data_IF_412143160239
#
_entry.id   IF_412143160239
#
_cell.length_a   1.000
_cell.length_b   1.000
_cell.length_c   1.000
_cell.angle_alpha   90.00
_cell.angle_beta   90.00
_cell.angle_gamma   90.00
#
_symmetry.space_group_name_H-M   'P 1'
#
loop_
_entity.id
_entity.type
_entity.pdbx_description
1 polymer ?
#
# COMPACT_ATOMS: atom_id res chain seq x y z
N UNK A 1 -38.82 -49.81 -24.17
CA UNK A 1 -39.76 -50.32 -23.12
C UNK A 1 -38.92 -49.92 -21.74
N UNK A 2 -39.99 -48.97 -21.27
CA UNK A 2 -40.55 -48.70 -19.74
C UNK A 2 -39.60 -47.84 -19.43
N UNK A 3 -40.18 -46.62 -18.55
CA UNK A 3 -39.85 -45.85 -17.63
C UNK A 3 -39.52 -46.11 -16.22
N UNK A 4 -38.95 -45.20 -15.75
CA UNK A 4 -38.88 -44.91 -14.13
C UNK A 4 -38.77 -43.66 -13.89
N UNK A 5 -39.43 -43.37 -13.05
CA UNK A 5 -40.53 -41.96 -12.45
C UNK A 5 -39.58 -41.46 -11.55
N UNK A 6 -38.49 -40.56 -12.10
CA UNK A 6 -38.48 -39.19 -10.77
C UNK A 6 -39.48 -39.01 -9.73
N UNK A 7 -39.09 -39.87 -8.42
CA UNK A 7 -40.02 -39.56 -7.07
C UNK A 7 -39.49 -38.29 -6.17
N UNK A 8 -39.73 -36.84 -6.89
CA UNK A 8 -39.44 -35.87 -6.34
C UNK A 8 -39.29 -35.70 -4.84
N UNK A 9 -38.64 -35.07 -3.87
CA UNK A 9 -38.47 -35.02 -2.43
C UNK A 9 -39.62 -34.25 -1.70
N UNK A 10 -40.86 -34.02 -2.46
CA UNK A 10 -41.88 -33.23 -1.86
C UNK A 10 -43.19 -34.63 -1.29
N UNK A 11 -42.74 -35.54 -1.59
CA UNK A 11 -43.72 -36.40 -1.22
C UNK A 11 -43.37 -37.55 -0.34
N UNK A 12 -42.34 -37.43 0.55
CA UNK A 12 -41.99 -37.86 1.39
C UNK A 12 -42.31 -37.35 3.05
N UNK A 13 -43.02 -35.96 2.73
CA UNK A 13 -43.28 -34.87 4.19
C UNK A 13 -44.63 -35.15 3.88
N UNK A 14 -45.45 -35.59 3.18
CA UNK A 14 -47.10 -35.83 3.26
C UNK A 14 -47.32 -36.74 3.74
N UNK A 15 -46.90 -38.04 4.11
CA UNK A 15 -47.14 -39.17 4.99
C UNK A 15 -47.08 -39.45 6.14
N UNK A 16 -46.12 -38.48 7.25
CA UNK A 16 -46.23 -38.13 8.55
C UNK A 16 -47.36 -37.59 9.48
N UNK A 17 -48.27 -37.45 8.76
CA UNK A 17 -49.00 -36.74 9.47
C UNK A 17 -50.75 -37.11 9.76
N UNK A 18 -50.62 -38.81 10.29
CA UNK A 18 -51.98 -39.32 10.90
C UNK A 18 -51.63 -40.50 11.37
N UNK A 19 -51.69 -40.41 12.47
CA UNK A 19 -51.59 -41.49 14.01
C UNK A 19 -51.00 -41.12 14.80
N UNK A 20 -51.55 -40.63 16.25
CA UNK A 20 -51.77 -40.58 16.70
C UNK A 20 -50.69 -40.68 18.59
N UNK A 21 -51.04 -39.83 18.94
CA UNK A 21 -51.08 -39.93 21.06
C UNK A 21 -49.34 -39.60 21.55
N UNK A 22 -49.82 -38.53 22.57
CA UNK A 22 -49.22 -38.06 23.35
C UNK A 22 -47.65 -39.00 24.10
N UNK A 23 -46.88 -38.00 23.64
CA UNK A 23 -45.41 -38.56 24.70
C UNK A 23 -44.67 -36.82 24.83
N UNK A 24 -44.28 -36.56 25.79
CA UNK A 24 -43.64 -35.52 26.05
C UNK A 24 -43.05 -34.98 25.01
N UNK A 25 -43.20 -33.56 24.44
CA UNK A 25 -42.67 -32.87 23.69
C UNK A 25 -41.55 -31.68 24.39
N UNK A 26 -40.55 -32.52 24.72
CA UNK A 26 -39.50 -31.59 25.13
C UNK A 26 -38.86 -30.68 24.31
N UNK A 27 -39.52 -29.71 24.01
CA UNK A 27 -38.77 -28.54 23.26
C UNK A 27 -37.31 -28.55 23.39
N UNK A 28 -36.68 -29.05 22.82
CA UNK A 28 -35.19 -28.92 22.55
C UNK A 28 -35.10 -27.29 21.47
N UNK A 29 -35.38 -26.59 22.87
CA UNK A 29 -34.96 -25.37 22.56
C UNK A 29 -33.15 -25.22 22.24
N UNK A 30 -32.94 -24.90 20.84
CA UNK A 30 -32.02 -24.39 20.24
C UNK A 30 -31.11 -23.53 20.84
N UNK A 31 -30.40 -23.41 21.46
CA UNK A 31 -29.86 -22.26 22.04
C UNK A 31 -30.00 -21.35 21.20
N UNK A 32 -30.73 -20.21 21.32
CA UNK A 32 -30.48 -19.13 20.83
C UNK A 32 -29.15 -18.45 21.08
N UNK A 33 -28.87 -18.60 19.77
CA UNK A 33 -27.33 -17.93 19.50
C UNK A 33 -27.95 -16.93 19.61
N UNK A 34 -27.41 -15.98 20.98
CA UNK A 34 -27.49 -14.84 20.89
C UNK A 34 -26.39 -13.93 19.90
N UNK A 35 -27.02 -13.50 18.85
CA UNK A 35 -25.48 -12.62 18.19
C UNK A 35 -25.06 -11.78 18.58
N UNK A 36 -23.86 -11.74 19.37
CA UNK A 36 -23.44 -11.30 19.92
C UNK A 36 -23.31 -9.47 18.94
N UNK A 37 -23.06 -8.51 19.73
CA UNK A 37 -23.50 -7.34 19.72
C UNK A 37 -21.90 -6.91 18.79
N UNK A 38 -21.99 -6.33 17.24
CA UNK A 38 -20.74 -6.52 16.40
C UNK A 38 -19.79 -5.62 17.52
N UNK A 39 -18.20 -5.87 17.21
CA UNK A 39 -17.74 -5.22 17.90
C UNK A 39 -17.03 -3.95 16.87
N UNK A 40 -17.13 -2.61 17.02
CA UNK A 40 -16.88 -1.67 16.65
C UNK A 40 -15.58 -1.45 16.69
N UNK A 41 -14.73 -1.30 15.26
CA UNK A 41 -13.14 -0.86 15.73
C UNK A 41 -13.42 0.68 15.05
N UNK A 42 -12.60 1.58 15.49
CA UNK A 42 -12.13 2.85 14.35
C UNK A 42 -11.05 2.62 13.98
N UNK A 43 -10.94 3.08 12.86
CA UNK A 43 -9.66 3.05 11.81
C UNK A 43 -9.54 4.34 11.41
N UNK A 44 -8.51 4.97 11.25
CA UNK A 44 -8.29 6.25 9.81
C UNK A 44 -7.44 6.06 9.26
N UNK A 45 -7.21 6.49 8.18
CA UNK A 45 -6.05 6.34 7.03
C UNK A 45 -5.48 7.56 6.86
N UNK A 46 -4.17 7.80 6.28
CA UNK A 46 -3.29 8.96 6.16
C UNK A 46 -3.86 9.69 4.70
N UNK A 47 -4.94 9.16 4.17
CA UNK A 47 -5.54 9.49 2.59
C UNK A 47 -6.93 10.71 2.89
N UNK A 48 -6.84 11.37 2.18
CA UNK A 48 -8.08 12.49 1.47
C UNK A 48 -9.32 11.69 1.03
N UNK A 49 -10.28 12.11 1.97
CA UNK A 49 -11.42 11.14 1.58
C UNK A 49 -11.88 11.18 -0.06
N UNK A 50 -11.39 11.64 -1.35
CA UNK A 50 -11.13 11.73 -2.38
C UNK A 50 -10.12 10.95 -2.80
N UNK A 51 -9.26 10.52 -2.07
CA UNK A 51 -8.04 9.36 -2.97
C UNK A 51 -8.44 7.61 -3.18
N UNK A 52 -7.67 7.38 -3.80
CA UNK A 52 -7.95 6.56 -4.64
C UNK A 52 -7.47 5.03 -3.43
N UNK A 53 -6.10 5.32 -2.13
CA UNK A 53 -6.27 5.12 -1.50
C UNK A 53 -7.24 4.80 0.02
N UNK A 54 -8.36 5.82 -0.03
CA UNK A 54 -9.06 5.58 0.92
C UNK A 54 -10.13 4.80 0.51
N UNK A 55 -10.53 4.57 -1.05
CA UNK A 55 -11.02 3.54 -1.83
C UNK A 55 -10.57 2.30 -0.95
N UNK A 56 -9.23 2.21 -1.56
CA UNK A 56 -8.63 1.00 -1.37
C UNK A 56 -9.01 0.12 0.53
N UNK A 57 -8.77 1.78 1.59
CA UNK A 57 -8.70 1.11 2.65
C UNK A 57 -10.17 0.54 3.14
N UNK A 58 -10.83 1.36 2.49
CA UNK A 58 -12.62 0.77 2.19
C UNK A 58 -12.89 -0.78 2.15
N UNK A 59 -11.83 -0.87 0.70
CA UNK A 59 -12.26 -2.24 0.16
C UNK A 59 -11.50 -3.48 1.42
N UNK A 60 -10.55 -2.92 2.38
CA UNK A 60 -10.37 -3.70 3.70
C UNK A 60 -11.56 -4.15 4.81
N UNK A 61 -12.06 -2.99 4.80
CA UNK A 61 -13.19 -2.40 5.72
C UNK A 61 -14.39 -3.71 5.50
N UNK A 62 -14.83 -3.88 3.82
CA UNK A 62 -15.89 -4.40 3.45
C UNK A 62 -15.39 -6.23 3.42
N UNK A 63 -14.13 -6.74 3.34
CA UNK A 63 -13.77 -7.65 3.69
C UNK A 63 -13.81 -8.41 4.84
N UNK A 64 -13.67 -7.18 5.84
CA UNK A 64 -13.16 -7.99 6.87
C UNK A 64 -14.66 -7.96 7.85
N UNK A 65 -15.59 -7.42 7.36
CA UNK A 65 -16.58 -7.63 7.71
C UNK A 65 -17.72 -8.54 7.33
N UNK A 66 -17.57 -8.38 5.96
CA UNK A 66 -18.12 -9.68 5.38
C UNK A 66 -17.50 -10.94 5.92
N UNK A 67 -15.81 -11.33 6.36
CA UNK A 67 -15.55 -12.29 6.48
C UNK A 67 -15.64 -12.54 7.89
N UNK A 68 -15.86 -11.95 9.00
CA UNK A 68 -16.12 -11.62 10.23
C UNK A 68 -18.06 -12.26 10.39
N UNK A 69 -18.38 -11.98 9.30
CA UNK A 69 -20.01 -12.34 9.59
C UNK A 69 -20.91 -11.19 10.02
N UNK A 70 -20.07 -10.28 10.56
CA UNK A 70 -20.55 -8.80 10.60
C UNK A 70 -20.50 -8.82 12.30
N UNK A 71 -19.64 -9.68 13.24
CA UNK A 71 -19.14 -9.49 14.38
C UNK A 71 -17.73 -8.45 14.34
N UNK A 72 -17.13 -7.86 13.48
CA UNK A 72 -16.77 -7.06 13.26
C UNK A 72 -17.08 -6.09 12.53
N UNK A 73 -16.92 -4.57 12.79
CA UNK A 73 -17.38 -3.55 12.19
C UNK A 73 -16.65 -2.64 12.23
N UNK A 74 -15.89 -1.90 11.17
CA UNK A 74 -15.17 -0.70 10.91
C UNK A 74 -15.78 0.64 10.89
N UNK A 75 -15.06 1.48 11.40
CA UNK A 75 -15.88 2.99 10.94
C UNK A 75 -14.21 3.53 10.28
N UNK A 76 -14.14 3.77 9.10
CA UNK A 76 -13.18 4.41 8.71
C UNK A 76 -13.21 5.52 8.36
N UNK A 77 -12.12 6.29 8.95
CA UNK A 77 -12.20 8.16 8.72
C UNK A 77 -10.97 8.09 7.93
N UNK A 78 -11.38 9.63 7.15
CA UNK A 78 -9.97 9.99 6.62
C UNK A 78 -9.04 10.46 6.94
N UNK A 79 -7.86 11.02 6.56
CA UNK A 79 -6.87 11.86 6.77
C UNK A 79 -7.01 12.77 7.54
N UNK A 80 -7.25 13.52 8.62
CA UNK A 80 -7.40 14.90 9.84
C UNK A 80 -8.57 14.80 10.75
N UNK A 81 -9.66 13.59 10.18
CA UNK A 81 -10.73 13.65 10.82
C UNK A 81 -10.02 13.24 12.28
N UNK A 82 -9.18 12.37 12.68
CA UNK A 82 -9.07 12.37 14.05
C UNK A 82 -7.98 12.85 14.41
N UNK A 83 -6.83 12.98 13.48
CA UNK A 83 -5.13 13.50 13.29
C UNK A 83 -4.93 13.49 12.08
N UNK A 84 -3.81 14.44 11.82
CA UNK A 84 -2.91 14.55 10.45
C UNK A 84 -2.36 13.17 10.28
N UNK A 85 -2.18 13.34 8.88
CA UNK A 85 -1.80 12.27 7.99
C UNK A 85 -0.56 11.32 8.62
N UNK A 86 1.05 12.33 9.00
CA UNK A 86 1.81 11.83 9.93
C UNK A 86 1.31 11.34 11.21
N UNK A 87 0.33 11.28 11.53
CA UNK A 87 0.26 11.46 13.62
C UNK A 87 -0.75 10.14 13.57
N UNK A 88 -0.91 9.35 12.61
CA UNK A 88 -1.76 7.98 12.46
C UNK A 88 -0.80 7.06 13.27
N UNK A 89 0.49 6.71 13.10
CA UNK A 89 0.96 5.99 13.63
C UNK A 89 0.70 5.86 15.37
N UNK A 90 0.99 7.17 15.82
CA UNK A 90 1.29 7.48 17.22
C UNK A 90 -0.78 7.15 18.12
N UNK A 91 -1.52 7.79 17.38
CA UNK A 91 -2.87 7.51 17.17
C UNK A 91 -3.30 6.02 17.38
N UNK A 92 -2.89 5.33 16.57
CA UNK A 92 -2.77 3.86 16.87
C UNK A 92 -1.94 3.33 18.13
N UNK A 93 -0.71 3.84 18.71
CA UNK A 93 -0.31 3.45 19.69
C UNK A 93 -0.55 3.69 20.94
N UNK A 94 -1.60 4.83 20.68
CA UNK A 94 -1.80 5.98 21.81
C UNK A 94 -3.57 4.82 22.44
N UNK A 95 -4.00 3.99 21.62
CA UNK A 95 -5.02 3.58 21.64
C UNK A 95 -6.30 4.60 21.45
N UNK A 96 -5.93 6.06 20.53
CA UNK A 96 -7.29 6.91 19.87
C UNK A 96 -7.56 6.25 19.12
N UNK A 97 -6.67 5.33 17.78
CA UNK A 97 -7.17 4.49 16.92
C UNK A 97 -7.23 3.03 17.23
N UNK A 98 -8.14 2.08 16.85
CA UNK A 98 -7.85 1.22 16.84
C UNK A 98 -7.38 0.75 15.53
N UNK A 99 -7.49 1.30 14.51
CA UNK A 99 -6.45 0.51 13.27
C UNK A 99 -6.13 1.79 12.33
N UNK A 100 -4.92 1.76 11.91
CA UNK A 100 -4.38 2.81 10.83
C UNK A 100 -4.18 2.16 9.90
N UNK A 101 -4.50 2.90 8.73
CA UNK A 101 -3.88 2.82 6.84
C UNK A 101 -3.07 3.78 6.53
N UNK A 102 -1.55 3.03 6.74
CA UNK A 102 -0.27 4.42 6.84
C UNK A 102 0.70 3.43 5.44
N UNK A 103 1.76 4.28 5.35
CA UNK A 103 2.89 3.72 4.79
C UNK A 103 4.08 4.56 5.71
N UNK A 104 5.16 3.64 5.86
CA UNK A 104 5.95 3.19 6.92
C UNK A 104 7.13 4.63 6.82
N UNK A 105 7.29 5.05 5.10
CA UNK A 105 7.98 6.10 5.23
C UNK A 105 7.75 7.95 5.71
N UNK A 106 6.46 7.54 5.89
CA UNK A 106 5.41 8.86 7.24
C UNK A 106 6.25 9.16 8.59
N UNK A 107 7.04 8.01 9.00
CA UNK A 107 7.68 7.95 10.26
C UNK A 107 8.98 8.54 9.97
N UNK A 108 9.42 8.86 9.05
CA UNK A 108 10.96 9.09 8.77
C UNK A 108 11.39 10.09 9.99
N UNK A 109 10.61 10.82 10.02
CA UNK A 109 11.07 12.09 11.35
C UNK A 109 11.00 11.35 12.73
N UNK A 110 10.20 10.27 12.91
CA UNK A 110 10.81 9.11 14.36
C UNK A 110 11.88 8.36 14.02
N UNK A 111 12.06 7.50 13.01
CA UNK A 111 13.40 6.36 12.90
C UNK A 111 13.50 6.33 11.44
N UNK A 112 14.18 6.82 10.60
CA UNK A 112 15.07 6.96 9.55
C UNK A 112 14.47 5.37 8.94
N UNK A 113 15.09 4.24 9.51
CA UNK A 113 14.96 3.04 9.30
C UNK A 113 13.73 2.31 8.95
N UNK A 114 12.60 2.98 9.83
CA UNK A 114 10.95 2.99 8.96
C UNK A 114 11.03 3.09 7.15
N UNK A 115 11.37 3.58 6.57
CA UNK A 115 11.74 4.31 5.28
C UNK A 115 11.89 3.03 4.75
N UNK A 116 12.78 1.86 5.45
CA UNK A 116 13.44 0.40 4.54
C UNK A 116 12.14 -0.80 4.19
N UNK A 117 10.74 -0.25 5.17
CA UNK A 117 9.69 -1.19 4.88
C UNK A 117 8.85 -0.56 4.09
N UNK A 118 8.94 0.60 3.71
CA UNK A 118 8.02 1.11 2.38
C UNK A 118 8.81 1.31 1.91
N UNK A 119 10.02 2.17 1.18
CA UNK A 119 11.04 2.63 0.30
C UNK A 119 12.51 2.25 0.41
N UNK A 120 13.10 2.37 -0.68
CA UNK A 120 14.66 2.47 -0.05
C UNK A 120 15.74 2.37 -1.34
N UNK A 121 16.74 1.78 -1.26
CA UNK A 121 17.09 1.40 -2.57
C UNK A 121 17.15 0.19 -3.29
N UNK A 122 16.46 -0.66 -2.69
CA UNK A 122 15.40 -2.07 -3.10
C UNK A 122 16.63 -3.23 -4.18
N UNK A 123 17.75 -2.59 -4.08
CA UNK A 123 18.99 -3.21 -4.91
C UNK A 123 18.60 -3.77 -6.30
N UNK A 124 17.51 -3.35 -6.90
CA UNK A 124 17.17 -3.78 -7.71
C UNK A 124 15.86 -4.42 -8.09
N UNK A 125 15.36 -4.85 -7.02
CA UNK A 125 13.61 -5.23 -6.75
C UNK A 125 12.69 -4.98 -7.64
N UNK A 126 11.56 -5.34 -7.71
CA UNK A 126 10.11 -4.89 -7.59
C UNK A 126 9.66 -4.31 -6.30
N UNK A 127 8.59 -4.05 -6.55
CA UNK A 127 7.72 -3.63 -5.00
C UNK A 127 7.31 -5.17 -4.30
N UNK A 128 6.64 -5.65 -5.39
CA UNK A 128 6.55 -7.63 -4.87
C UNK A 128 7.59 -8.19 -4.55
N UNK A 129 8.85 -8.29 -4.83
CA UNK A 129 9.90 -8.18 -4.19
C UNK A 129 10.29 -8.05 -2.65
N UNK A 130 9.99 -6.85 -2.65
CA UNK A 130 10.30 -6.01 -1.66
C UNK A 130 8.78 -6.94 -0.71
N UNK A 131 7.60 -6.35 -1.04
CA UNK A 131 6.53 -7.45 0.04
C UNK A 131 6.68 -8.99 0.12
N UNK A 132 7.20 -9.08 -0.82
CA UNK A 132 7.81 -10.71 -0.35
C UNK A 132 8.71 -10.97 0.54
N UNK A 133 9.62 -9.91 0.71
CA UNK A 133 11.12 -9.49 1.40
C UNK A 133 10.58 -10.10 2.89
N UNK A 134 9.56 -8.80 2.70
CA UNK A 134 8.95 -8.49 4.22
C UNK A 134 8.12 -9.95 4.83
N UNK A 135 7.34 -10.67 4.19
CA UNK A 135 6.81 -12.06 4.33
C UNK A 135 7.45 -13.53 4.75
N UNK A 136 8.37 -13.13 3.82
CA UNK A 136 9.15 -14.58 3.60
C UNK A 136 10.83 -14.08 3.85
N UNK A 137 11.18 -12.79 3.61
CA UNK A 137 12.61 -12.64 3.37
C UNK A 137 13.16 -12.16 5.16
N UNK A 138 12.06 -12.75 6.08
CA UNK A 138 12.37 -11.82 7.45
C UNK A 138 12.43 -10.44 7.62
N UNK A 139 11.09 -9.89 7.00
CA UNK A 139 11.30 -8.28 7.05
C UNK A 139 10.18 -8.18 8.11
N UNK A 140 9.18 -9.06 8.28
CA UNK A 140 8.54 -8.96 9.41
C UNK A 140 9.06 -8.84 10.83
N UNK A 141 9.85 -9.48 10.93
CA UNK A 141 10.45 -10.19 12.57
C UNK A 141 11.24 -8.78 12.97
N UNK A 142 12.01 -8.04 11.22
CA UNK A 142 12.80 -6.94 11.52
C UNK A 142 12.03 -5.82 11.85
N UNK A 143 10.71 -5.48 11.13
CA UNK A 143 9.72 -4.19 11.41
C UNK A 143 8.95 -4.40 12.94
N UNK A 144 9.19 -5.64 13.48
CA UNK A 144 8.39 -5.85 14.92
C UNK A 144 9.97 -5.30 15.95
N UNK A 145 10.87 -5.74 15.50
CA UNK A 145 12.22 -5.27 16.45
C UNK A 145 12.28 -4.00 15.98
N UNK A 146 12.12 -2.67 15.01
CA UNK A 146 12.16 -1.51 14.80
C UNK A 146 10.72 -1.16 15.64
N UNK A 147 10.03 -1.59 15.39
CA UNK A 147 8.37 -0.98 15.91
C UNK A 147 8.39 -1.06 17.45
N UNK A 148 8.65 -2.34 17.76
CA UNK A 148 8.36 -2.88 19.80
C UNK A 148 9.78 -2.53 20.30
N UNK A 149 10.81 -2.98 19.46
CA UNK A 149 11.85 -3.28 20.57
C UNK A 149 12.71 -1.53 20.50
N UNK A 150 13.21 -0.79 19.35
CA UNK A 150 13.24 -0.03 18.97
C UNK A 150 12.80 1.43 19.56
N UNK A 151 11.92 1.70 18.93
CA UNK A 151 11.03 2.28 18.85
C UNK A 151 9.66 2.51 20.39
N UNK A 152 9.72 1.33 20.79
CA UNK A 152 8.72 1.03 22.18
C UNK A 152 7.18 1.22 21.58
N UNK A 153 6.93 0.48 20.72
CA UNK A 153 5.50 1.02 20.44
C UNK A 153 4.72 -0.40 20.57
N UNK A 154 3.73 -0.27 21.36
CA UNK A 154 2.71 -0.97 21.01
C UNK A 154 1.72 -0.97 20.19
N UNK A 155 2.21 -1.97 18.48
CA UNK A 155 1.65 -2.14 17.44
C UNK A 155 1.72 -3.38 17.23
N UNK A 156 0.78 -4.01 16.36
CA UNK A 156 1.50 -5.13 15.53
C UNK A 156 1.00 -4.60 14.10
N UNK A 157 1.62 -4.39 13.25
CA UNK A 157 1.91 -4.13 11.82
C UNK A 157 2.12 -4.83 10.59
N UNK A 158 1.66 -4.93 9.57
CA UNK A 158 1.53 -5.41 8.34
C UNK A 158 1.37 -4.88 6.64
N UNK A 159 2.47 -5.36 5.96
CA UNK A 159 2.52 -4.66 5.01
C UNK A 159 1.56 -5.64 4.01
N UNK A 160 1.12 -4.23 3.08
CA UNK A 160 -0.09 -4.58 2.04
C UNK A 160 -0.08 -4.14 0.64
N UNK A 161 -0.73 -4.33 -0.52
CA UNK A 161 -0.62 -3.93 -2.00
C UNK A 161 0.83 -3.53 -2.21
N UNK A 162 1.84 -3.95 -2.68
CA UNK A 162 3.05 -3.19 -3.11
C UNK A 162 3.03 -2.40 -4.48
N UNK A 163 3.06 -0.88 -4.04
CA UNK A 163 2.74 0.03 -4.86
C UNK A 163 4.33 -0.14 -5.64
N UNK A 164 3.76 0.10 -7.28
CA UNK A 164 4.89 -0.17 -8.40
C UNK A 164 6.05 1.50 -8.17
N UNK A 165 7.15 1.57 -9.15
CA UNK A 165 8.25 2.42 -8.56
C UNK A 165 7.24 3.59 -9.00
N UNK A 166 7.53 4.44 -7.94
CA UNK A 166 6.89 6.10 -8.06
C UNK A 166 7.31 6.75 -9.01
N UNK A 167 6.64 7.72 -9.64
CA UNK A 167 7.26 8.32 -10.89
C UNK A 167 8.40 9.45 -10.25
N UNK A 168 9.08 9.68 -10.92
CA UNK A 168 9.97 10.72 -10.55
C UNK A 168 9.43 11.88 -10.41
N UNK A 169 8.23 12.66 -10.95
CA UNK A 169 6.92 13.35 -10.41
C UNK A 169 6.36 14.08 -11.75
N UNK A 170 6.10 15.23 -11.15
CA UNK A 170 5.29 16.16 -11.53
C UNK A 170 6.27 17.53 -11.38
N UNK A 171 6.00 18.22 -13.11
CA UNK A 171 7.09 19.19 -13.00
C UNK A 171 6.62 20.64 -14.31
N UNK A 172 6.38 21.19 -13.84
CA UNK A 172 6.33 22.64 -14.80
C UNK A 172 7.01 22.65 -15.99
N UNK A 173 8.10 22.65 -16.03
CA UNK A 173 8.92 22.32 -17.52
C UNK A 173 9.26 21.01 -17.63
N UNK A 174 9.67 20.04 -18.75
CA UNK A 174 10.26 19.29 -19.09
C UNK A 174 11.78 19.40 -18.29
N UNK A 175 11.95 17.90 -17.50
CA UNK A 175 13.58 17.80 -17.12
C UNK A 175 13.86 16.39 -17.36
N UNK A 176 15.20 16.78 -18.15
CA UNK A 176 16.06 15.52 -18.55
C UNK A 176 17.02 15.46 -18.12
N UNK A 177 18.45 16.71 -17.57
CA UNK A 177 19.22 16.40 -16.79
C UNK A 177 19.18 16.70 -15.67
N UNK A 178 20.52 16.26 -15.09
CA UNK A 178 20.74 16.84 -13.50
C UNK A 178 21.18 17.80 -13.04
N UNK A 179 21.66 18.88 -13.74
CA UNK A 179 21.75 19.95 -13.80
C UNK A 179 20.32 20.74 -13.66
N UNK A 180 19.25 20.59 -14.54
CA UNK A 180 17.80 20.88 -14.43
C UNK A 180 17.17 20.75 -13.14
N UNK A 181 17.38 19.84 -12.50
CA UNK A 181 16.70 19.44 -11.18
C UNK A 181 17.33 20.49 -9.90
N UNK A 182 18.92 21.09 -10.39
CA UNK A 182 19.75 21.95 -9.12
C UNK A 182 19.10 22.93 -8.45
N UNK A 183 18.59 22.78 -7.30
CA UNK A 183 17.91 24.00 -5.98
C UNK A 183 16.35 23.85 -6.57
N UNK A 184 16.04 22.70 -7.29
CA UNK A 184 14.30 22.74 -6.89
C UNK A 184 14.29 22.44 -5.58
N UNK A 185 13.09 23.58 -5.41
CA UNK A 185 11.87 23.02 -4.42
C UNK A 185 11.21 21.91 -4.23
N UNK A 186 11.68 20.70 -3.98
CA UNK A 186 11.11 19.42 -4.64
C UNK A 186 10.38 18.91 -3.22
N UNK A 187 8.99 18.03 -3.09
CA UNK A 187 8.42 17.39 -2.24
C UNK A 187 8.69 15.83 -2.24
N UNK A 188 8.63 15.65 -1.25
CA UNK A 188 9.12 13.63 -1.29
C UNK A 188 8.98 13.36 0.61
N UNK A 189 9.26 12.20 0.76
CA UNK A 189 9.02 11.40 2.06
C UNK A 189 9.80 10.63 1.96
N UNK A 190 10.19 10.43 3.78
CA UNK A 190 11.36 9.43 3.52
C UNK A 190 12.74 9.62 3.63
N UNK A 191 13.42 7.92 2.91
CA UNK A 191 15.20 8.38 2.59
C UNK A 191 15.11 9.17 1.28
N UNK A 192 14.38 8.55 0.35
CA UNK A 192 14.10 10.16 -1.21
C UNK A 192 14.50 11.22 -0.88
N UNK A 193 14.11 11.66 0.37
CA UNK A 193 14.47 13.05 0.89
C UNK A 193 15.80 13.42 0.80
N UNK A 194 16.67 12.70 1.92
CA UNK A 194 17.99 12.47 2.00
C UNK A 194 18.65 12.29 0.52
N UNK A 195 17.99 11.12 -0.14
CA UNK A 195 18.84 11.07 -1.69
C UNK A 195 18.39 12.33 -2.47
N UNK A 196 17.29 12.80 -2.45
CA UNK A 196 17.17 14.02 -3.83
C UNK A 196 18.25 15.05 -3.03
N UNK A 197 18.47 15.07 -1.68
CA UNK A 197 19.06 16.52 -1.07
C UNK A 197 20.28 16.46 -1.78
N UNK A 198 20.99 14.80 -1.77
CA UNK A 198 22.39 15.01 -2.40
C UNK A 198 22.56 14.90 -4.02
N UNK A 199 21.17 15.20 -4.22
CA UNK A 199 21.73 15.06 -5.85
C UNK A 199 21.38 17.15 -6.41
N UNK A 200 21.77 17.47 -5.05
CA UNK A 200 21.47 19.02 -4.99
C UNK A 200 19.82 19.60 -5.33
N UNK A 201 18.62 19.09 -4.80
CA UNK A 201 17.17 19.52 -4.57
C UNK A 201 17.37 19.97 -3.20
N UNK A 202 16.40 21.54 -3.05
CA UNK A 202 15.92 21.68 -2.07
C UNK A 202 14.60 20.91 -1.40
N UNK A 203 14.71 19.50 -0.52
CA UNK A 203 13.25 18.92 -0.10
C UNK A 203 12.35 19.57 0.69
N UNK A 204 11.36 19.40 0.83
CA UNK A 204 10.02 19.27 1.66
C UNK A 204 9.13 18.46 1.85
N UNK A 205 9.64 18.19 2.96
CA UNK A 205 7.94 16.66 3.19
C UNK A 205 6.76 17.25 3.87
N UNK A 206 5.67 16.92 2.94
CA UNK A 206 4.41 17.00 2.87
C UNK A 206 3.63 16.30 2.74
N UNK A 207 2.45 16.17 3.67
CA UNK A 207 1.50 14.88 3.42
C UNK A 207 1.02 15.07 2.14
N UNK A 208 0.07 14.38 1.52
CA UNK A 208 -0.38 14.20 -0.19
C UNK A 208 -1.70 15.74 -0.35
N UNK A 209 -2.57 15.51 0.60
CA UNK A 209 -3.56 16.82 0.69
C UNK A 209 -2.89 18.05 0.57
N UNK A 210 -1.49 18.37 1.21
CA UNK A 210 -1.01 20.04 1.14
C UNK A 210 -0.11 19.98 -0.34
N UNK A 211 0.24 18.59 -1.04
CA UNK A 211 0.64 19.29 -2.37
C UNK A 211 0.21 20.24 -3.22
N UNK A 212 -1.13 19.79 -3.23
CA UNK A 212 -1.46 21.39 -4.67
C UNK A 212 -1.44 22.31 -4.44
N UNK A 213 -1.93 22.64 -2.95
CA UNK A 213 -1.83 24.32 -2.07
C UNK A 213 -0.28 24.37 -2.34
N UNK A 214 0.71 23.90 -1.49
CA UNK A 214 2.44 24.12 -1.91
C UNK A 214 2.92 24.88 -3.51
N UNK A 215 2.04 23.80 -4.14
CA UNK A 215 2.48 23.82 -5.71
C UNK A 215 1.51 25.55 -6.24
N UNK A 216 0.57 25.66 -5.73
CA UNK A 216 -0.17 27.24 -6.03
C UNK A 216 0.81 27.90 -4.95
N UNK A 217 0.98 28.12 -4.20
CA UNK A 217 1.81 29.52 -3.26
C UNK A 217 3.42 29.49 -3.68
N UNK A 218 4.21 28.44 -4.39
CA UNK A 218 5.15 28.52 -5.06
C UNK A 218 6.01 27.74 -3.86
N UNK A 219 5.36 27.24 -2.88
CA UNK A 219 6.37 26.68 -1.76
C UNK A 219 7.04 25.49 -2.32
N UNK A 220 6.80 24.88 -3.16
CA UNK A 220 7.46 23.97 -4.09
C UNK A 220 7.22 24.28 -5.73
N UNK A 221 8.18 23.70 -6.47
CA UNK A 221 8.53 23.82 -7.50
C UNK A 221 8.17 22.61 -8.51
N UNK A 222 8.35 21.00 -8.07
CA UNK A 222 8.06 20.09 -8.44
C UNK A 222 7.74 18.83 -7.02
N UNK A 223 7.05 18.26 -7.46
CA UNK A 223 6.68 16.87 -6.50
C UNK A 223 6.44 15.40 -7.01
N UNK A 224 6.61 14.02 -6.28
CA UNK A 224 6.17 13.10 -6.88
C UNK A 224 4.99 12.73 -5.86
N UNK A 225 4.06 12.04 -5.81
CA UNK A 225 3.17 11.26 -4.66
C UNK A 225 3.19 9.67 -4.76
N UNK A 226 2.27 9.47 -6.33
CA UNK A 226 2.72 8.04 -6.18
C UNK A 226 2.10 7.28 -7.25
N UNK A 227 0.82 7.59 -8.26
CA UNK A 227 1.04 6.84 -9.02
C UNK A 227 -0.51 7.55 -10.08
N UNK A 228 -0.72 7.47 -11.32
CA UNK A 228 -1.27 7.99 -12.13
C UNK A 228 -3.05 8.24 -11.73
N UNK A 229 -3.64 7.09 -11.10
CA UNK A 229 -5.05 7.40 -10.20
C UNK A 229 -4.86 8.36 -8.88
N UNK A 230 -3.90 8.14 -8.04
CA UNK A 230 -3.95 8.96 -6.90
C UNK A 230 -3.51 10.22 -7.19
N UNK A 231 -2.65 10.52 -8.39
CA UNK A 231 -2.22 12.20 -8.42
C UNK A 231 -3.05 12.77 -9.12
N UNK A 232 -3.89 12.07 -9.84
CA UNK A 232 -4.98 12.74 -10.60
C UNK A 232 -6.13 13.36 -9.77
N UNK A 233 -6.23 12.46 -8.41
CA UNK A 233 -7.48 12.24 -8.03
C UNK A 233 -7.25 13.73 -6.91
N UNK A 234 -6.10 14.16 -6.58
CA UNK A 234 -5.95 15.49 -5.96
C UNK A 234 -5.78 16.78 -7.01
N UNK A 235 -5.59 16.28 -8.14
CA UNK A 235 -5.78 17.38 -8.99
C UNK A 235 -3.92 17.80 -9.65
N UNK A 236 -3.07 16.40 -9.27
CA UNK A 236 -2.19 17.29 -10.17
C UNK A 236 -1.52 17.83 -11.25
N UNK A 237 -2.64 17.61 -12.54
CA UNK A 237 -2.40 18.13 -13.68
C UNK A 237 -2.82 19.38 -13.31
N UNK A 238 -3.13 19.63 -13.11
CA UNK A 238 -3.79 21.28 -12.91
C UNK A 238 -3.00 22.39 -12.01
N UNK A 239 -1.78 21.85 -11.72
CA UNK A 239 -0.72 22.70 -11.21
C UNK A 239 0.96 22.15 -11.94
N UNK A 240 0.85 21.10 -12.77
CA UNK A 240 2.24 20.75 -13.61
C UNK A 240 1.57 19.60 -14.41
N UNK A 241 2.22 19.72 -15.89
CA UNK A 241 1.86 19.15 -17.34
C UNK A 241 3.14 18.45 -17.49
N UNK A 242 4.33 17.98 -17.06
CA UNK A 242 5.44 17.26 -17.04
C UNK A 242 5.44 16.18 -16.43
N UNK A 243 4.73 14.87 -16.64
CA UNK A 243 4.73 13.94 -15.62
C UNK A 243 5.93 12.53 -16.12
N UNK A 244 6.96 12.56 -15.31
CA UNK A 244 8.12 12.16 -15.31
C UNK A 244 8.09 9.95 -14.63
N UNK A 245 7.76 9.03 -15.53
CA UNK A 245 7.15 8.24 -15.12
C UNK A 245 8.88 7.28 -14.76
N UNK A 246 8.89 6.50 -13.86
CA UNK A 246 10.29 5.42 -13.69
C UNK A 246 11.33 6.23 -13.13
N UNK A 247 11.38 5.90 -11.71
CA UNK A 247 12.73 6.34 -11.06
C UNK A 247 13.18 5.23 -9.81
N UNK A 248 14.34 5.63 -9.59
CA UNK A 248 14.87 4.95 -8.32
C UNK A 248 15.20 5.42 -6.89
N UNK A 249 14.68 6.88 -6.55
CA UNK A 249 14.34 7.38 -5.35
C UNK A 249 13.14 6.57 -4.61
N UNK A 250 12.41 6.52 -5.16
CA UNK A 250 11.32 5.40 -4.42
C UNK A 250 10.84 3.99 -5.44
N UNK A 251 11.55 3.04 -5.92
CA UNK A 251 11.57 2.35 -6.84
C UNK A 251 10.75 0.83 -6.02
N UNK A 252 9.96 1.49 -5.51
CA UNK A 252 9.06 0.55 -4.70
C UNK A 252 8.33 1.28 -3.34
N UNK A 253 6.95 0.92 -2.92
CA UNK A 253 6.92 1.34 -1.65
C UNK A 253 5.46 0.33 -1.06
N UNK A 254 5.51 -0.24 0.03
CA UNK A 254 4.25 -0.65 0.60
C UNK A 254 3.45 0.35 1.83
N UNK A 255 1.95 -0.13 1.28
CA UNK A 255 1.02 0.47 2.34
C UNK A 255 1.24 -0.45 3.64
N UNK A 256 1.26 -0.31 4.58
CA UNK A 256 0.91 -1.09 6.17
C UNK A 256 -0.58 -0.74 6.81
N UNK A 257 -1.41 -1.83 7.51
CA UNK A 257 -2.28 -1.67 8.43
C UNK A 257 -2.01 -2.31 9.77
N UNK A 258 -2.12 -0.83 10.36
CA UNK A 258 -1.37 -1.18 11.62
C UNK A 258 -2.57 -0.88 12.85
N UNK A 259 -2.40 -1.96 13.81
CA UNK A 259 -3.17 -2.08 14.68
C UNK A 259 -3.01 -1.85 16.16
N UNK A 260 -3.51 -1.25 16.97
CA UNK A 260 -3.04 -1.14 18.38
C UNK A 260 -2.90 -2.68 19.25
N UNK A 261 -1.83 -2.51 20.18
CA UNK A 261 -1.38 -3.79 20.60
C UNK A 261 -2.33 -4.64 21.27
N UNK A 262 -2.97 -3.45 22.41
CA UNK A 262 -4.17 -3.98 23.39
C UNK A 262 -5.39 -4.52 22.77
N UNK A 263 -5.28 -4.22 21.78
CA UNK A 263 -7.01 -4.57 20.55
C UNK A 263 -6.16 -5.67 20.39
N UNK A 264 -5.05 -6.26 19.88
CA UNK A 264 -5.05 -7.12 19.38
C UNK A 264 -4.70 -8.49 20.19
N UNK A 265 -4.53 -8.20 21.39
CA UNK A 265 -4.14 -8.89 22.40
C UNK A 265 -5.29 -9.05 23.40
N UNK A 266 -6.36 -8.55 23.21
CA UNK A 266 -7.91 -8.48 23.74
C UNK A 266 -8.83 -9.69 22.12
N UNK A 267 -8.54 -9.90 21.37
CA UNK A 267 -9.32 -10.20 20.00
C UNK A 267 -9.11 -11.80 20.20
N UNK A 268 -10.39 -12.20 19.84
CA UNK A 268 -10.63 -13.08 19.50
C UNK A 268 -9.64 -13.94 18.92
N UNK A 269 -9.44 -15.11 18.71
CA UNK A 269 -8.07 -15.75 18.43
C UNK A 269 -8.92 -15.96 16.41
N UNK A 270 -9.92 -16.42 15.89
CA UNK A 270 -10.45 -16.06 14.57
C UNK A 270 -10.71 -15.04 14.08
N UNK A 271 -11.44 -13.94 15.05
CA UNK A 271 -11.04 -12.46 14.53
C UNK A 271 -10.19 -12.01 14.44
N UNK A 272 -8.98 -12.21 15.36
CA UNK A 272 -7.60 -11.54 14.97
C UNK A 272 -6.99 -12.09 13.73
N UNK A 273 -7.70 -13.58 13.45
CA UNK A 273 -7.01 -14.06 11.68
C UNK A 273 -7.80 -13.85 11.08
N UNK A 274 -8.86 -12.95 11.20
CA UNK A 274 -9.58 -12.60 10.08
C UNK A 274 -9.08 -10.68 10.01
N UNK A 275 -8.87 -10.15 10.75
CA UNK A 275 -7.78 -8.73 10.55
C UNK A 275 -6.71 -9.17 10.10
N UNK A 276 -5.59 -10.11 10.55
CA UNK A 276 -4.44 -9.78 9.93
C UNK A 276 -4.55 -10.60 8.22
N UNK A 277 -5.11 -11.57 7.89
CA UNK A 277 -5.59 -11.87 6.49
C UNK A 277 -6.67 -11.46 5.84
N UNK A 278 -6.96 -10.53 6.24
CA UNK A 278 -7.61 -9.36 5.67
C UNK A 278 -6.81 -8.69 4.75
N UNK A 279 -5.30 -8.28 5.41
CA UNK A 279 -4.56 -7.18 5.03
C UNK A 279 -4.48 -8.11 3.45
N UNK A 280 -3.80 -9.56 3.83
CA UNK A 280 -2.87 -10.20 2.57
C UNK A 280 -4.10 -10.61 1.46
N UNK A 281 -5.82 -10.61 1.92
CA UNK A 281 -6.84 -10.64 0.67
C UNK A 281 -7.48 -9.30 -0.25
N UNK A 282 -6.71 -8.21 0.91
CA UNK A 282 -7.45 -6.83 0.06
C UNK A 282 -5.89 -6.47 -0.78
N UNK A 283 -4.42 -6.62 -0.73
CA UNK A 283 -3.55 -6.19 -1.18
C UNK A 283 -3.49 -6.95 -2.13
N UNK A 284 -4.00 -8.10 -2.36
CA UNK A 284 -4.20 -8.88 -4.13
C UNK A 284 -5.31 -8.85 -4.73
N UNK A 285 -6.42 -7.87 -3.99
CA UNK A 285 -7.76 -7.61 -4.64
C UNK A 285 -6.74 -5.86 -5.44
N UNK A 286 -6.30 -5.49 -4.67
CA UNK A 286 -5.97 -4.01 -4.79
C UNK A 286 -4.95 -3.87 -5.76
N UNK A 287 -4.07 -4.79 -6.01
CA UNK A 287 -2.92 -4.90 -6.90
C UNK A 287 -4.01 -5.37 -8.31
N UNK A 288 -4.79 -6.23 -8.02
CA UNK A 288 -5.59 -6.37 -9.14
C UNK A 288 -6.49 -4.91 -10.04
N UNK A 289 -7.26 -4.70 -8.80
CA UNK A 289 -7.83 -2.97 -9.36
C UNK A 289 -6.91 -2.06 -9.83
N UNK A 290 -5.63 -1.97 -9.07
CA UNK A 290 -5.10 -0.64 -9.65
C UNK A 290 -3.80 -0.97 -10.83
N UNK A 291 -3.59 -2.21 -11.18
CA UNK A 291 -3.41 -2.24 -12.95
C UNK A 291 -4.00 -1.65 -14.26
N UNK A 292 -5.60 -2.31 -13.62
CA UNK A 292 -6.53 -1.22 -14.78
C UNK A 292 -6.79 -0.25 -14.48
N UNK A 293 -6.65 0.45 -13.11
CA UNK A 293 -7.03 1.88 -13.05
C UNK A 293 -5.93 2.68 -13.30
N UNK A 294 -5.19 2.58 -12.82
CA UNK A 294 -3.73 3.23 -13.23
C UNK A 294 -2.98 3.52 -14.81
N UNK A 295 -3.28 2.45 -15.74
CA UNK A 295 -3.67 2.64 -17.38
C UNK A 295 -4.41 3.18 -17.41
N UNK A 296 -6.23 3.22 -17.00
CA UNK A 296 -6.76 4.09 -17.50
C UNK A 296 -6.95 5.73 -17.25
N UNK A 297 -6.27 5.90 -16.12
CA UNK A 297 -6.02 7.28 -15.66
C UNK A 297 -4.48 7.75 -16.32
N UNK A 298 -3.68 7.34 -16.43
CA UNK A 298 -2.43 7.38 -17.27
C UNK A 298 -2.81 7.79 -18.60
N UNK A 299 -3.76 6.92 -19.40
CA UNK A 299 -4.29 7.53 -20.66
C UNK A 299 -5.40 9.06 -20.50
N UNK A 300 -6.37 9.03 -19.52
CA UNK A 300 -6.66 10.18 -19.23
C UNK A 300 -5.96 11.63 -18.95
N UNK A 301 -4.49 11.17 -18.41
CA UNK A 301 -4.04 12.51 -17.89
C UNK A 301 -3.46 12.46 -19.43
N UNK A 302 -3.00 11.75 -20.70
CA UNK A 302 -1.89 12.16 -21.51
C UNK A 302 -3.76 12.72 -22.72
N UNK A 303 -4.46 11.98 -22.59
CA UNK A 303 -5.81 12.58 -24.07
C UNK A 303 -6.31 13.44 -23.94
N UNK A 304 -6.68 13.79 -22.23
CA UNK A 304 -7.79 14.50 -21.98
C UNK A 304 -7.44 15.72 -21.29
N UNK A 305 -6.25 15.57 -20.02
CA UNK A 305 -5.78 16.35 -19.51
C UNK A 305 -4.74 17.23 -20.30
N UNK A 306 -3.87 16.87 -21.01
CA UNK A 306 -3.00 17.64 -21.89
C UNK A 306 -1.62 17.18 -21.38
N UNK A 307 -1.55 16.23 -20.38
CA UNK A 307 -0.28 16.20 -19.48
C UNK A 307 1.28 15.52 -20.71
N UNK A 308 1.51 15.68 -20.80
CA UNK A 308 3.26 15.21 -21.48
C UNK A 308 3.56 14.14 -20.28
N UNK A 309 3.64 12.78 -20.39
CA UNK A 309 3.62 11.55 -20.16
C UNK A 309 5.12 11.58 -20.49
N UNK A 310 6.74 11.45 -19.87
CA UNK A 310 7.20 11.35 -19.97
C UNK A 310 8.24 10.10 -19.29
N UNK A 311 9.16 9.28 -19.82
CA UNK A 311 10.19 8.49 -19.12
C UNK A 311 10.98 9.62 -18.58
N UNK A 312 11.17 9.35 -17.38
CA UNK A 312 12.98 10.00 -16.48
C UNK A 312 14.05 9.59 -17.27
N UNK A 313 14.90 10.46 -17.75
CA UNK A 313 15.53 10.21 -18.57
C UNK A 313 17.20 9.38 -17.75
N UNK A 314 17.89 8.46 -18.89
CA UNK A 314 18.64 7.54 -18.21
C UNK A 314 20.05 8.37 -17.74
N UNK A 315 20.08 9.53 -17.44
CA UNK A 315 20.97 10.41 -16.68
C UNK A 315 20.67 10.16 -15.39
N UNK A 316 19.58 11.11 -15.42
CA UNK A 316 18.79 11.15 -14.02
C UNK A 316 18.95 10.16 -13.41
N UNK A 317 18.30 8.44 -13.82
CA UNK A 317 18.40 7.01 -13.15
C UNK A 317 19.29 7.15 -12.98
N UNK A 318 20.71 7.32 -13.60
CA UNK A 318 21.78 6.88 -12.99
C UNK A 318 22.39 7.49 -12.32
N UNK A 319 22.43 8.79 -11.91
CA UNK A 319 22.69 9.43 -11.10
C UNK A 319 21.67 9.30 -9.46
N UNK A 320 20.65 9.28 -9.82
CA UNK A 320 20.15 7.90 -8.62
C UNK A 320 20.90 7.10 -8.38
N UNK A 321 20.81 6.07 -8.74
CA UNK A 321 21.83 4.98 -8.24
C UNK A 321 23.54 5.20 -7.91
N UNK A 322 23.86 6.01 -8.46
CA UNK A 322 25.05 6.83 -7.88
C UNK A 322 24.90 7.57 -6.30
N UNK A 323 23.77 8.50 -6.32
CA UNK A 323 23.38 9.10 -4.70
C UNK A 323 23.35 7.80 -3.87
N UNK A 324 22.44 6.81 -4.11
CA UNK A 324 22.30 5.75 -3.44
C UNK A 324 23.30 4.98 -2.62
N UNK A 325 24.12 5.02 -4.14
CA UNK A 325 25.92 4.44 -3.68
C UNK A 325 26.95 5.53 -2.30
N UNK A 326 26.10 6.29 -2.58
CA UNK A 326 26.94 7.41 -1.66
C UNK A 326 26.34 7.26 -0.28
N UNK A 327 25.05 7.42 -0.08
CA UNK A 327 23.84 6.90 0.96
C UNK A 327 24.00 5.76 2.15
N UNK A 328 23.69 4.90 1.11
CA UNK A 328 23.85 3.61 1.65
C UNK A 328 25.07 3.27 3.05
N UNK A 329 26.49 3.61 2.62
CA UNK A 329 27.48 3.50 3.73
C UNK A 329 26.85 3.85 5.00
N UNK A 330 26.38 5.68 4.73
CA UNK A 330 26.01 6.90 5.42
C UNK A 330 24.65 6.13 6.65
N UNK A 331 24.17 4.97 6.02
CA UNK A 331 22.83 4.47 6.60
C UNK A 331 23.44 3.51 7.31
N UNK A 332 24.26 2.51 6.86
CA UNK A 332 24.54 1.35 7.08
C UNK A 332 25.60 1.74 8.43
N UNK A 333 25.86 2.91 9.07
CA UNK A 333 26.73 3.56 10.25
C UNK A 333 26.01 3.07 11.22
N UNK A 334 24.33 3.25 11.14
CA UNK A 334 23.17 2.52 12.28
C UNK A 334 23.44 1.40 12.03
N UNK A 335 24.02 0.67 13.22
CA UNK A 335 23.64 -1.10 13.56
C UNK A 335 22.21 -1.72 13.28
N UNK A 336 21.31 -1.07 13.19
CA UNK A 336 19.91 -1.33 13.04
C UNK A 336 19.47 -1.13 11.27
N UNK A 337 20.09 0.13 10.77
CA UNK A 337 19.64 -0.18 9.72
C UNK A 337 20.72 -1.29 8.71
N UNK A 338 21.78 -0.91 8.93
CA UNK A 338 22.72 -2.06 8.07
C UNK A 338 22.16 -3.68 8.13
N UNK A 339 21.60 -3.69 9.32
CA UNK A 339 21.24 -5.37 9.75
C UNK A 339 19.92 -5.06 8.64
N UNK A 340 19.01 -4.60 8.34
CA UNK A 340 17.78 -4.64 7.53
C UNK A 340 18.55 -4.18 5.77
N UNK A 341 19.44 -3.40 5.56
CA UNK A 341 19.45 -3.17 4.60
C UNK A 341 20.27 -4.67 3.61
N UNK A 342 21.70 -5.18 4.88
CA UNK A 342 21.80 -6.47 4.54
C UNK A 342 20.81 -7.67 4.31
N UNK A 343 19.80 -7.61 4.96
CA UNK A 343 18.97 -8.79 5.04
C UNK A 343 18.11 -8.65 3.24
N UNK A 344 17.54 -7.21 2.97
CA UNK A 344 17.11 -6.98 1.44
C UNK A 344 18.28 -7.43 0.53
N UNK A 345 18.93 -6.87 0.66
CA UNK A 345 20.73 -7.10 -0.16
C UNK A 345 20.62 -8.54 -0.37
N UNK A 346 20.85 -9.39 0.45
CA UNK A 346 20.75 -11.11 0.34
C UNK A 346 19.47 -11.52 -0.46
N UNK A 347 17.92 -10.91 0.47
CA UNK A 347 17.18 -11.91 -0.47
C UNK A 347 16.97 -11.08 -1.80
N UNK A 348 16.59 -10.28 -2.42
CA UNK A 348 17.90 -9.34 -3.84
C UNK A 348 18.21 -10.02 -4.24
N UNK A 349 19.45 -10.43 -3.90
CA UNK A 349 20.30 -10.92 -5.13
C UNK A 349 20.12 -12.40 -5.20
N UNK A 350 19.34 -13.06 -4.44
CA UNK A 350 18.85 -14.58 -4.81
C UNK A 350 17.15 -14.60 -5.68
N UNK A 351 16.84 -13.91 -5.14
CA UNK A 351 15.20 -13.63 -5.63
C UNK A 351 15.31 -12.83 -7.16
N UNK A 352 16.22 -12.04 -7.18
CA UNK A 352 15.61 -11.30 -8.35
C UNK A 352 16.29 -11.66 -9.60
N UNK A 353 17.42 -12.10 -9.39
CA UNK A 353 18.59 -13.30 -10.18
C UNK A 353 17.26 -13.92 -10.26
N UNK A 354 16.62 -14.84 -9.91
CA UNK A 354 16.13 -16.03 -10.70
C UNK A 354 14.73 -15.33 -11.96
N UNK A 355 14.13 -14.32 -11.10
CA UNK A 355 12.73 -13.48 -11.51
C UNK A 355 13.61 -13.07 -13.28
N UNK A 356 14.56 -12.02 -13.05
CA UNK A 356 15.39 -11.34 -14.00
C UNK A 356 16.06 -12.63 -15.07
N UNK A 357 16.12 -13.95 -14.70
CA UNK A 357 16.89 -15.08 -15.75
C UNK A 357 15.54 -15.40 -16.45
N UNK A 358 14.21 -15.75 -15.39
CA UNK A 358 13.33 -16.45 -15.97
C UNK A 358 12.06 -15.54 -16.86
N UNK A 359 12.28 -14.20 -16.69
CA UNK A 359 11.37 -13.10 -17.31
C UNK A 359 11.77 -13.04 -18.89
N UNK A 360 10.38 -13.43 -19.80
CA UNK A 360 10.46 -12.94 -21.04
C UNK A 360 10.86 -11.44 -21.39
N UNK A 361 11.29 -10.93 -22.71
CA UNK A 361 11.37 -9.89 -22.90
C UNK A 361 9.88 -9.29 -22.89
N UNK A 362 9.28 -8.78 -22.45
CA UNK A 362 7.60 -8.44 -22.37
C UNK A 362 7.48 -6.89 -23.43
N UNK A 363 8.78 -5.89 -22.94
CA UNK A 363 8.77 -5.20 -24.34
C UNK A 363 9.37 -5.62 -25.76
N UNK A 364 9.60 -6.42 -26.01
CA UNK A 364 9.80 -6.73 -27.34
C UNK A 364 8.58 -7.07 -27.94
N UNK A 365 7.67 -8.41 -26.95
CA UNK A 365 6.57 -9.09 -27.62
C UNK A 365 5.37 -7.82 -27.39
N UNK A 366 5.48 -6.59 -26.37
CA UNK A 366 4.65 -5.82 -26.80
C UNK A 366 4.72 -5.22 -28.27
N UNK A 367 5.63 -4.81 -28.33
CA UNK A 367 6.16 -3.93 -29.23
C UNK A 367 5.82 -4.95 -30.91
N UNK A 368 5.83 -6.18 -30.51
CA UNK A 368 5.67 -6.71 -31.92
C UNK A 368 3.76 -6.37 -32.27
N UNK A 369 3.27 -6.46 -30.79
CA UNK A 369 1.56 -6.80 -31.34
C UNK A 369 1.06 -5.30 -31.31
N UNK A 370 1.76 -4.16 -30.62
CA UNK A 370 1.32 -2.59 -30.70
C UNK A 370 2.36 -1.84 -31.34
N UNK A 371 2.82 -1.75 -32.01
CA UNK A 371 3.95 -1.07 -33.02
C UNK A 371 3.92 0.28 -32.98
N UNK A 372 4.80 1.40 -32.30
CA UNK A 372 5.17 2.57 -31.96
C UNK A 372 3.88 3.09 -30.67
N UNK A 373 3.25 1.89 -29.91
CA UNK A 373 2.74 2.45 -28.91
C UNK A 373 4.12 2.99 -27.34
N UNK A 374 4.95 1.74 -27.72
CA UNK A 374 5.95 2.19 -26.49
C UNK A 374 7.32 2.95 -26.96
N UNK A 375 7.11 4.12 -26.04
CA UNK A 375 8.28 5.51 -26.12
C UNK A 375 9.37 4.73 -24.81
N UNK A 376 10.40 4.08 -25.41
CA UNK A 376 11.26 3.81 -24.27
C UNK A 376 12.56 5.01 -24.12
#
# INVERSE_FOLDING_TARGET
VKNNANMGRRSFLKKTALGGTAAGVGALAAPAVMAQAPRVLKMQSSWPSSNVWQEMAQDYVTRVEAMSGGRLKIDLLPAGAVVGAFQVLDAVNDGLLDIGHDVPVYWYGKNKAASLFGTGPVFGGSATTMLNWFYEGGGKALYDELTQDIMGLDIDGYMAFPMPAQPFGWFKNPVTTVEEIQGFKYRTVGLAADLLQSMGMSVAQLPGGEIVPAMERGVIDAFEFNNPSSDRDFGAQDVAKNYLLSSYHQASESFEFLFNGLLMEDMEPDLKAILIHGVEAVSTANTAKAARRYSADLKWLQEEAGVDVLRTSKEILAAQIEAWDKLIPELESDPYMKKCLDSQRAWVKDVVFYELMNAPDYALAYEHYFPGKLKL
#
